data_IF_481691136902
#
_entry.id   IF_481691136902
#
_cell.length_a   1.000
_cell.length_b   1.000
_cell.length_c   1.000
_cell.angle_alpha   90.00
_cell.angle_beta   90.00
_cell.angle_gamma   90.00
#
_symmetry.space_group_name_H-M   'P 1'
#
loop_
_entity.id
_entity.type
_entity.pdbx_description
1 polymer ?
#
# COMPACT_ATOMS: atom_id res chain seq x y z
N UNK A 1 0.37 23.67 10.78
CA UNK A 1 1.14 22.40 10.73
C UNK A 1 0.31 21.42 11.07
N UNK A 2 0.25 20.48 9.45
CA UNK A 2 -0.83 19.44 9.48
C UNK A 2 -0.49 18.51 10.85
N UNK A 3 -1.51 17.90 11.30
CA UNK A 3 -1.70 16.76 12.45
C UNK A 3 -0.39 15.95 12.78
N UNK A 4 -0.41 15.28 11.02
CA UNK A 4 0.41 14.16 11.00
C UNK A 4 1.67 14.36 10.41
N UNK A 5 2.35 16.02 10.63
CA UNK A 5 3.77 16.29 10.63
C UNK A 5 3.57 16.36 12.66
N UNK A 6 3.30 16.93 13.44
CA UNK A 6 3.02 16.65 15.03
C UNK A 6 3.38 15.49 15.36
N UNK A 7 2.71 14.33 14.71
CA UNK A 7 2.17 12.57 14.88
C UNK A 7 4.22 12.50 14.71
N UNK A 8 4.50 12.58 13.56
CA UNK A 8 5.72 12.33 13.03
C UNK A 8 6.75 12.93 13.74
N UNK A 9 6.92 14.07 14.32
CA UNK A 9 8.19 15.26 15.40
C UNK A 9 7.82 14.42 16.55
N UNK A 10 6.70 14.20 16.94
CA UNK A 10 6.62 13.56 18.42
C UNK A 10 7.13 12.30 18.51
N UNK A 11 7.41 11.23 17.45
CA UNK A 11 7.67 9.83 17.62
C UNK A 11 9.56 9.84 17.12
N UNK A 12 9.66 11.03 16.69
CA UNK A 12 11.28 11.59 16.00
C UNK A 12 11.93 11.53 17.54
N UNK A 13 11.26 12.83 18.44
CA UNK A 13 11.67 13.02 19.58
C UNK A 13 11.44 12.12 21.13
N UNK A 14 10.81 10.85 20.64
CA UNK A 14 10.84 10.00 21.44
C UNK A 14 12.28 9.03 21.11
N UNK A 15 12.00 8.70 19.76
CA UNK A 15 13.71 7.83 19.70
C UNK A 15 14.97 8.48 20.03
N UNK A 16 14.84 9.60 19.71
CA UNK A 16 15.69 10.81 20.13
C UNK A 16 16.37 10.78 21.74
N UNK A 17 15.36 10.43 22.31
CA UNK A 17 15.47 10.63 24.04
C UNK A 17 15.81 9.12 24.49
N UNK A 18 15.09 8.14 23.37
CA UNK A 18 15.26 6.65 23.58
C UNK A 18 17.14 6.38 23.66
N UNK A 19 17.55 7.05 22.51
CA UNK A 19 19.06 6.94 22.32
C UNK A 19 19.71 7.53 23.05
N UNK A 20 19.06 8.58 23.63
CA UNK A 20 20.10 9.26 24.74
C UNK A 20 20.01 8.38 25.66
N UNK A 21 19.23 7.83 26.35
CA UNK A 21 18.78 6.74 27.38
C UNK A 21 20.09 5.41 27.20
N UNK A 22 19.88 5.03 26.29
CA UNK A 22 21.17 3.89 26.02
C UNK A 22 22.61 4.53 25.85
N UNK A 23 22.81 5.82 25.44
CA UNK A 23 24.13 6.28 25.65
C UNK A 23 24.82 7.30 26.67
N UNK A 24 23.67 7.50 28.09
CA UNK A 24 24.38 8.31 28.36
C UNK A 24 23.82 7.44 30.26
N UNK A 25 23.17 6.52 30.26
CA UNK A 25 23.00 5.34 31.02
C UNK A 25 23.92 3.89 30.70
N UNK A 26 24.23 3.64 32.01
CA UNK A 26 25.23 2.58 32.42
C UNK A 26 24.21 1.73 32.30
N UNK A 27 23.23 1.48 31.50
CA UNK A 27 21.79 -0.16 31.89
C UNK A 27 22.73 -1.40 31.70
N UNK A 28 22.09 -1.90 32.42
CA UNK A 28 22.69 -3.33 32.40
C UNK A 28 22.06 -3.80 30.82
N UNK A 29 22.79 -4.76 30.13
CA UNK A 29 22.84 -5.57 29.31
C UNK A 29 21.88 -5.87 28.34
N UNK A 30 20.79 -6.40 29.61
CA UNK A 30 18.80 -6.89 29.23
C UNK A 30 17.95 -5.93 29.09
N UNK A 31 18.43 -4.52 29.82
CA UNK A 31 17.79 -3.62 29.80
C UNK A 31 18.30 -2.51 28.60
N UNK A 32 19.42 -2.53 28.22
CA UNK A 32 20.19 -2.40 26.53
C UNK A 32 19.14 -2.83 25.45
N UNK A 33 18.91 -4.01 25.70
CA UNK A 33 18.66 -4.50 24.90
C UNK A 33 16.81 -4.36 24.90
N UNK A 34 16.51 -4.64 25.81
CA UNK A 34 14.76 -3.39 25.47
C UNK A 34 14.63 -2.54 25.14
N UNK A 35 15.57 -1.72 25.58
CA UNK A 35 15.45 -0.38 25.16
C UNK A 35 15.91 -0.30 23.40
N UNK A 36 16.50 -1.31 22.46
CA UNK A 36 17.17 -1.04 21.60
C UNK A 36 15.87 -1.78 20.64
N UNK A 37 15.19 -3.00 21.22
CA UNK A 37 13.93 -3.13 20.33
C UNK A 37 12.84 -2.22 20.71
N UNK A 38 12.41 -1.45 21.43
CA UNK A 38 11.70 -0.46 21.51
C UNK A 38 12.01 0.75 20.60
N UNK A 39 12.78 0.96 20.38
CA UNK A 39 13.15 2.26 18.94
C UNK A 39 13.63 1.07 17.55
N UNK A 40 13.55 0.16 17.47
CA UNK A 40 13.23 -0.78 16.43
C UNK A 40 11.55 -0.88 16.46
N UNK A 41 11.08 -1.13 17.00
CA UNK A 41 9.49 -0.96 17.02
C UNK A 41 8.98 0.15 16.59
N UNK A 42 9.26 1.35 17.04
CA UNK A 42 9.13 2.83 17.03
C UNK A 42 9.40 3.19 15.71
N UNK A 43 10.67 2.59 14.95
CA UNK A 43 10.63 2.49 13.53
C UNK A 43 9.69 2.09 12.64
N UNK A 44 9.35 0.84 12.58
CA UNK A 44 8.27 0.11 12.23
C UNK A 44 7.26 0.39 12.34
N UNK A 45 6.97 1.19 13.34
CA UNK A 45 5.34 2.23 13.45
C UNK A 45 5.30 3.21 12.43
N UNK A 46 6.62 4.11 12.51
CA UNK A 46 6.88 5.53 11.51
C UNK A 46 6.88 4.70 10.00
N UNK A 47 7.19 3.62 9.28
CA UNK A 47 6.98 3.29 8.41
C UNK A 47 5.64 2.80 8.12
N UNK A 48 5.28 1.93 9.28
CA UNK A 48 3.74 1.54 8.72
C UNK A 48 2.88 2.42 8.60
N UNK A 49 2.97 3.48 9.33
CA UNK A 49 1.91 4.97 9.07
C UNK A 49 2.33 5.60 7.92
N UNK A 50 3.75 5.97 7.90
CA UNK A 50 4.01 6.33 6.49
C UNK A 50 3.35 5.56 5.15
N UNK A 51 3.27 4.59 5.24
CA UNK A 51 2.78 3.14 4.26
C UNK A 51 1.39 3.64 4.19
N UNK A 52 1.03 3.49 5.70
CA UNK A 52 -0.90 3.12 5.66
C UNK A 52 -1.68 4.69 5.28
N UNK A 53 -0.74 6.19 5.34
CA UNK A 53 -1.46 7.28 4.87
C UNK A 53 -0.83 7.52 3.25
N UNK A 54 -0.46 6.99 2.64
CA UNK A 54 -0.36 7.08 1.76
C UNK A 54 -1.81 7.33 0.29
N UNK A 55 -2.92 8.06 1.17
CA UNK A 55 -4.06 8.43 0.17
C UNK A 55 -2.95 10.03 -0.15
N UNK A 56 -3.36 9.63 -1.53
CA UNK A 56 -3.04 10.81 -2.42
C UNK A 56 -3.66 12.36 -1.69
N UNK A 57 -3.03 13.22 -1.57
CA UNK A 57 -3.94 14.49 -0.67
C UNK A 57 -4.90 14.93 -1.75
N UNK A 58 -5.77 14.39 -3.19
CA UNK A 58 -7.03 14.84 -3.36
C UNK A 58 -8.01 14.15 -3.09
N UNK A 59 -7.90 12.56 -2.16
CA UNK A 59 -8.86 12.20 -1.72
C UNK A 59 -9.37 12.04 -0.11
N UNK A 60 -10.55 12.39 0.25
CA UNK A 60 -11.11 13.03 1.61
C UNK A 60 -11.10 11.42 1.87
N UNK A 61 -10.58 11.54 3.16
CA UNK A 61 -10.47 10.36 4.31
C UNK A 61 -11.45 9.49 4.53
N UNK A 62 -12.45 10.33 4.97
CA UNK A 62 -13.69 9.60 5.36
C UNK A 62 -14.88 9.42 4.37
N UNK A 63 -14.78 9.88 2.84
CA UNK A 63 -15.74 9.58 2.07
C UNK A 63 -15.17 9.08 0.86
N UNK A 64 -13.72 8.74 1.14
CA UNK A 64 -12.81 8.33 0.05
C UNK A 64 -13.06 8.79 -1.53
N UNK A 65 -13.99 9.76 -1.42
CA UNK A 65 -14.19 10.59 -3.20
C UNK A 65 -13.26 11.54 -3.06
N UNK A 66 -12.67 11.75 -4.69
CA UNK A 66 -11.58 12.64 -4.83
C UNK A 66 -12.03 14.03 -4.33
N UNK A 67 -11.47 14.79 -3.25
CA UNK A 67 -11.67 16.26 -3.68
C UNK A 67 -11.63 17.06 -4.98
N UNK A 68 -12.49 17.78 -5.36
CA UNK A 68 -12.77 18.32 -6.33
C UNK A 68 -12.33 19.90 -6.37
N UNK A 69 -11.33 20.33 -6.86
CA UNK A 69 -10.57 21.41 -6.54
C UNK A 69 -11.60 22.46 -7.05
N UNK A 70 -12.64 23.07 -6.31
CA UNK A 70 -13.63 24.38 -6.61
C UNK A 70 -12.84 25.40 -6.71
N UNK A 71 -12.72 25.49 -8.20
CA UNK A 71 -12.30 27.00 -8.73
C UNK A 71 -10.99 27.28 -9.40
N UNK A 72 -10.44 26.55 -10.31
CA UNK A 72 -10.11 27.84 -11.25
C UNK A 72 -9.58 26.82 -13.08
N UNK A 73 -10.91 27.04 -14.17
CA UNK A 73 -10.49 26.84 -15.32
C UNK A 73 -9.27 27.49 -15.61
N UNK A 74 -7.99 26.64 -16.05
CA UNK A 74 -7.28 26.83 -17.20
C UNK A 74 -6.90 25.70 -17.84
N UNK A 75 -7.30 25.39 -19.19
CA UNK A 75 -6.69 24.77 -20.36
C UNK A 75 -6.17 23.47 -20.29
N UNK A 76 -7.28 22.95 -20.96
CA UNK A 76 -6.88 21.34 -21.37
C UNK A 76 -5.43 21.28 -21.92
N UNK A 77 -4.83 21.09 -20.85
CA UNK A 77 -3.32 20.60 -21.27
C UNK A 77 -3.96 18.82 -21.68
N UNK A 78 -4.23 18.77 -22.76
CA UNK A 78 -3.63 16.51 -23.16
C UNK A 78 -2.65 16.14 -23.01
N UNK A 79 -2.80 15.87 -21.62
CA UNK A 79 -1.44 14.95 -20.97
C UNK A 79 -1.67 13.93 -22.10
N UNK A 80 -1.04 13.45 -22.82
CA UNK A 80 -0.73 12.20 -23.04
C UNK A 80 -0.07 11.15 -22.20
N UNK A 81 -1.70 10.60 -21.82
CA UNK A 81 -1.64 9.37 -21.06
C UNK A 81 -1.05 8.38 -21.74
N UNK A 82 0.41 8.21 -21.25
CA UNK A 82 1.51 7.30 -21.38
C UNK A 82 0.70 6.12 -21.40
N UNK A 83 0.66 5.18 -22.36
CA UNK A 83 0.07 3.42 -21.74
C UNK A 83 0.70 2.66 -20.45
N UNK A 84 1.11 3.62 -19.73
CA UNK A 84 1.53 3.20 -18.34
C UNK A 84 0.39 2.10 -17.60
N UNK A 85 -0.73 3.22 -17.13
CA UNK A 85 -2.00 2.90 -16.61
C UNK A 85 -2.74 2.08 -17.40
N UNK A 86 -2.15 0.71 -19.17
CA UNK A 86 -2.91 -0.40 -19.53
C UNK A 86 -2.75 -1.45 -19.08
N UNK A 87 -1.83 -1.40 -18.49
CA UNK A 87 -1.35 -2.52 -18.03
C UNK A 87 -1.61 -3.17 -16.92
N UNK A 88 -2.05 -2.14 -15.47
CA UNK A 88 -2.72 -2.10 -14.44
C UNK A 88 -4.47 -2.05 -14.86
N UNK A 89 -4.66 -1.03 -15.50
CA UNK A 89 -5.81 -1.79 -15.72
C UNK A 89 -6.32 -3.04 -16.30
N UNK A 90 -5.16 -3.73 -17.47
CA UNK A 90 -5.45 -5.11 -18.12
C UNK A 90 -5.21 -5.84 -16.83
N UNK A 91 -4.42 -5.88 -16.24
CA UNK A 91 -4.10 -6.96 -15.18
C UNK A 91 -5.57 -6.68 -13.81
N UNK A 92 -6.41 -5.69 -13.30
CA UNK A 92 -7.33 -5.47 -12.90
C UNK A 92 -8.33 -6.23 -13.56
N UNK A 93 -8.88 -5.94 -14.34
CA UNK A 93 -9.74 -6.34 -15.41
C UNK A 93 -9.69 -8.08 -15.84
N UNK A 94 -8.32 -8.70 -15.81
CA UNK A 94 -7.82 -10.15 -15.94
C UNK A 94 -8.25 -10.79 -14.25
N UNK A 95 -8.07 -10.21 -13.09
CA UNK A 95 -8.11 -10.65 -11.78
C UNK A 95 -9.49 -11.12 -11.96
N UNK A 96 -9.91 -9.90 -11.83
CA UNK A 96 -11.95 -9.42 -11.67
C UNK A 96 -12.84 -10.75 -12.33
N UNK A 97 -12.03 -11.18 -13.82
CA UNK A 97 -12.77 -11.92 -14.89
C UNK A 97 -12.10 -13.55 -14.47
N UNK A 98 -11.24 -13.80 -13.96
CA UNK A 98 -11.07 -14.77 -13.34
C UNK A 98 -11.22 -15.24 -12.29
N UNK A 99 -11.31 -14.30 -11.13
CA UNK A 99 -12.49 -14.75 -10.03
C UNK A 99 -13.68 -14.46 -10.09
N UNK A 100 -14.49 -14.10 -11.36
CA UNK A 100 -15.91 -14.40 -11.79
C UNK A 100 -15.64 -15.46 -12.25
N UNK A 101 -15.02 -16.08 -12.51
CA UNK A 101 -15.04 -17.49 -13.60
C UNK A 101 -15.03 -18.71 -12.01
N UNK A 102 -13.89 -18.56 -11.59
CA UNK A 102 -13.77 -19.33 -10.59
C UNK A 102 -15.18 -19.38 -9.35
N UNK A 103 -15.21 -17.61 -9.46
CA UNK A 103 -16.66 -17.93 -8.47
C UNK A 103 -17.92 -18.63 -9.26
N UNK A 104 -18.00 -19.09 -10.46
CA UNK A 104 -19.37 -19.79 -11.03
C UNK A 104 -19.01 -21.17 -10.61
N UNK A 105 -17.81 -22.03 -9.82
CA UNK A 105 -17.87 -22.86 -10.05
C UNK A 105 -18.23 -23.42 -8.48
N UNK A 106 -19.10 -24.10 -7.86
CA UNK A 106 -19.65 -24.53 -6.62
C UNK A 106 -18.79 -25.67 -5.89
N UNK A 107 -17.81 -25.66 -6.59
CA UNK A 107 -16.43 -27.11 -6.48
C UNK A 107 -15.44 -25.85 -5.86
N UNK A 108 -15.44 -24.82 -6.13
CA UNK A 108 -14.20 -24.20 -6.09
C UNK A 108 -14.38 -23.36 -4.35
N UNK A 109 -13.83 -23.53 -3.49
CA UNK A 109 -13.80 -23.09 -2.03
C UNK A 109 -12.71 -22.00 -2.31
N UNK A 110 -12.79 -20.74 -2.18
CA UNK A 110 -12.39 -18.97 -2.42
C UNK A 110 -11.81 -19.05 -0.82
N UNK A 111 -12.03 -19.71 0.21
CA UNK A 111 -11.42 -19.54 1.31
C UNK A 111 -10.00 -20.61 1.18
N UNK A 112 -10.02 -21.47 0.51
CA UNK A 112 -8.90 -21.92 0.29
C UNK A 112 -7.87 -21.94 0.35
N UNK A 113 -6.63 -22.07 0.93
CA UNK A 113 -5.13 -21.63 0.59
C UNK A 113 -4.26 -21.42 -1.09
N UNK A 114 -5.37 -23.05 -1.43
CA UNK A 114 -5.14 -23.34 -2.66
C UNK A 114 -5.77 -22.27 -3.37
N UNK A 115 -6.81 -21.83 -3.46
CA UNK A 115 -7.49 -20.72 -4.41
C UNK A 115 -6.88 -19.52 -5.15
N UNK A 116 -5.79 -19.33 -4.44
CA UNK A 116 -4.60 -18.27 -5.12
C UNK A 116 -3.81 -18.84 -6.82
N UNK A 117 -3.44 -20.21 -6.17
CA UNK A 117 -2.70 -20.79 -7.02
C UNK A 117 -3.98 -21.02 -8.43
N UNK A 118 -5.57 -21.75 -8.24
CA UNK A 118 -6.01 -21.76 -9.25
C UNK A 118 -6.10 -20.07 -9.89
N UNK A 119 -6.48 -19.08 -9.66
CA UNK A 119 -6.63 -17.97 -10.00
C UNK A 119 -5.73 -17.41 -10.99
N UNK A 120 -4.39 -17.80 -10.31
CA UNK A 120 -2.90 -17.30 -11.01
C UNK A 120 -2.92 -17.84 -12.65
N UNK A 121 -3.33 -19.25 -12.28
CA UNK A 121 -3.53 -20.41 -13.72
C UNK A 121 -4.05 -19.89 -14.46
N UNK A 122 -5.68 -19.30 -14.17
CA UNK A 122 -6.09 -18.86 -14.88
C UNK A 122 -5.84 -17.20 -15.54
N UNK A 123 -5.27 -16.98 -14.90
CA UNK A 123 -5.00 -15.47 -15.59
C UNK A 123 -3.67 -15.66 -16.64
N UNK A 124 -2.67 -16.48 -16.14
CA UNK A 124 -1.69 -16.92 -16.88
C UNK A 124 -2.42 -16.94 -18.06
N UNK A 125 -2.91 -18.72 -18.25
CA UNK A 125 -4.03 -19.08 -19.78
C UNK A 125 -4.81 -17.78 -20.19
N UNK A 126 -5.43 -16.84 -19.97
CA UNK A 126 -5.81 -15.51 -20.37
C UNK A 126 -4.96 -15.23 -20.75
N UNK A 127 -4.04 -14.29 -20.31
CA UNK A 127 -2.57 -13.60 -21.06
C UNK A 127 -2.02 -14.51 -22.31
N UNK A 128 -1.91 -15.62 -22.13
CA UNK A 128 -1.20 -16.35 -23.05
C UNK A 128 -2.31 -16.67 -24.40
N UNK A 129 -3.65 -16.20 -24.17
CA UNK A 129 -4.86 -15.84 -25.23
C UNK A 129 -4.74 -14.91 -25.89
N UNK A 130 -4.46 -13.69 -24.81
CA UNK A 130 -4.56 -12.36 -25.96
C UNK A 130 -3.19 -12.32 -26.18
N UNK A 131 -2.23 -12.76 -26.31
CA UNK A 131 -1.08 -13.17 -26.84
C UNK A 131 -1.05 -13.67 -28.09
N UNK A 132 -1.96 -14.68 -28.00
CA UNK A 132 -2.20 -15.34 -29.63
C UNK A 132 -2.64 -14.64 -30.33
N UNK A 133 -3.88 -13.59 -29.75
CA UNK A 133 -4.56 -13.05 -30.40
C UNK A 133 -4.01 -12.07 -31.21
N UNK A 134 -2.57 -11.47 -30.44
CA UNK A 134 -1.90 -10.48 -31.19
C UNK A 134 -0.74 -10.57 -32.33
N UNK A 135 -1.02 -11.87 -32.78
CA UNK A 135 0.36 -12.48 -33.54
C UNK A 135 -0.60 -13.09 -34.83
#
# INVERSE_FOLDING_TARGET
MSTKRKVYTFYIIAILVMVLVLMLFDLNIMAKAIVGQMIVFCIFVMRSIQTAYQLPDDIDPDTMLSIEPHGKSTAAMPTEKSDHNSNVDLYLRLLIEADEELAKDPTIDQMSPSYNIQLNSRIAERLESLDKDKK
#
